data_IF_421291000528
#
_entry.id   IF_421291000528
#
_cell.length_a   1.000
_cell.length_b   1.000
_cell.length_c   1.000
_cell.angle_alpha   90.00
_cell.angle_beta   90.00
_cell.angle_gamma   90.00
#
_symmetry.space_group_name_H-M   'P 1'
#
loop_
_entity.id
_entity.type
_entity.pdbx_description
1 polymer ?
#
# COMPACT_ATOMS: atom_id res chain seq x y z
N UNK A 1 -10.12 -3.87 -4.57
CA UNK A 1 -8.48 -2.94 -4.78
C UNK A 1 -7.49 -3.35 -4.60
N UNK A 2 -6.39 -3.43 -4.51
CA UNK A 2 -4.82 -3.77 -3.71
C UNK A 2 -4.33 -1.88 -3.62
N UNK A 3 -4.05 -1.75 -1.84
CA UNK A 3 -3.35 -0.31 -1.95
C UNK A 3 -1.78 -0.82 -1.78
N UNK A 4 -1.25 0.49 -2.28
CA UNK A 4 0.39 0.49 -2.34
C UNK A 4 0.89 1.53 -0.80
N UNK A 5 2.03 1.68 -0.55
CA UNK A 5 2.35 2.06 0.13
C UNK A 5 2.14 3.85 -0.92
N UNK A 6 2.36 4.24 -1.72
CA UNK A 6 2.78 5.74 -2.24
C UNK A 6 1.01 5.88 -2.44
N UNK A 7 0.19 5.25 -2.41
CA UNK A 7 -1.30 5.38 -2.98
C UNK A 7 -1.83 6.05 -1.49
N UNK A 8 -1.47 5.00 -0.38
CA UNK A 8 -2.32 5.90 1.08
C UNK A 8 -1.26 6.99 1.02
N UNK A 9 -0.26 6.90 0.99
CA UNK A 9 0.57 8.70 1.51
C UNK A 9 -0.13 9.88 0.48
N UNK A 10 -0.35 9.47 -0.86
CA UNK A 10 -0.99 10.21 -1.91
C UNK A 10 -2.49 10.88 -1.32
N UNK A 11 -3.05 10.33 -1.10
CA UNK A 11 -4.91 10.26 -0.29
C UNK A 11 -4.23 11.29 1.03
N UNK A 12 -3.25 10.29 2.00
CA UNK A 12 -3.25 11.46 3.57
C UNK A 12 -2.88 12.74 2.83
N UNK A 13 -2.23 13.23 1.91
CA UNK A 13 -1.35 14.26 1.57
C UNK A 13 -2.61 15.23 0.87
N UNK A 14 -3.62 14.73 -0.12
CA UNK A 14 -4.32 15.31 -0.95
C UNK A 14 -5.72 15.09 -0.12
N UNK A 15 -6.49 16.28 0.36
CA UNK A 15 -7.74 15.77 0.84
C UNK A 15 -8.93 15.88 -0.25
N UNK A 16 -8.76 16.05 -1.34
CA UNK A 16 -9.66 16.23 -2.58
C UNK A 16 -9.47 14.54 -3.58
N UNK A 17 -8.50 14.10 -3.04
CA UNK A 17 -8.09 12.83 -3.46
C UNK A 17 -8.89 12.30 -2.46
N UNK A 18 -8.41 12.35 -1.05
CA UNK A 18 -9.02 11.28 -0.05
C UNK A 18 -10.54 11.06 -0.60
N UNK A 19 -11.47 12.39 -0.57
CA UNK A 19 -12.48 12.79 -1.02
C UNK A 19 -12.84 11.76 -2.01
N UNK A 20 -12.56 11.57 -3.40
CA UNK A 20 -12.53 10.85 -4.40
C UNK A 20 -12.47 9.43 -4.11
N UNK A 21 -11.33 9.40 -3.70
CA UNK A 21 -11.11 7.86 -2.61
C UNK A 21 -12.22 7.55 -1.72
N UNK A 22 -12.83 8.04 -1.16
CA UNK A 22 -13.82 7.30 -0.34
C UNK A 22 -15.02 7.20 -0.91
N UNK A 23 -15.67 8.50 -1.79
CA UNK A 23 -16.78 8.04 -2.82
C UNK A 23 -16.57 7.00 -3.33
N UNK A 24 -15.30 6.69 -4.18
CA UNK A 24 -15.02 5.13 -4.71
C UNK A 24 -15.66 4.33 -4.13
N UNK A 25 -15.23 4.51 -2.65
CA UNK A 25 -14.63 3.32 -1.98
C UNK A 25 -16.62 2.84 -1.90
N UNK A 26 -17.52 3.57 -1.84
CA UNK A 26 -19.37 3.37 -1.57
C UNK A 26 -19.58 2.50 -2.57
N UNK A 27 -19.06 2.69 -3.99
CA UNK A 27 -19.15 1.77 -4.97
C UNK A 27 -18.55 0.73 -5.20
N UNK A 28 -17.47 0.73 -4.84
CA UNK A 28 -16.12 -0.17 -4.97
C UNK A 28 -16.18 -1.81 -4.16
N UNK A 29 -15.97 -2.27 -4.58
CA UNK A 29 -15.54 -3.63 -4.20
C UNK A 29 -14.24 -3.91 -3.13
N UNK A 30 -14.24 -4.73 -2.35
CA UNK A 30 -13.20 -4.75 -1.40
C UNK A 30 -12.32 -4.09 -1.38
N UNK A 31 -11.42 -3.22 -0.36
CA UNK A 31 -10.51 -2.90 -0.23
C UNK A 31 -9.04 -3.59 0.68
N UNK A 32 -8.33 -3.98 -0.49
CA UNK A 32 -6.84 -4.86 0.61
C UNK A 32 -5.60 -4.04 0.77
N UNK A 33 -4.91 -3.89 1.77
CA UNK A 33 -3.33 -3.49 1.72
C UNK A 33 -2.64 -4.62 2.14
N UNK A 34 -1.22 -4.87 1.76
CA UNK A 34 -0.44 -6.46 2.68
C UNK A 34 -0.11 -5.84 3.16
N UNK A 35 -0.11 -6.60 4.48
CA UNK A 35 0.46 -6.51 6.39
C UNK A 35 2.14 -5.96 5.91
N UNK A 36 2.63 -6.15 4.67
CA UNK A 36 4.13 -5.50 4.57
C UNK A 36 4.11 -3.06 4.03
N UNK A 37 2.91 -3.59 3.62
CA UNK A 37 2.80 -2.11 2.77
C UNK A 37 2.00 -1.01 3.85
N UNK A 38 1.22 -1.90 4.84
CA UNK A 38 0.47 -1.34 6.14
C UNK A 38 2.01 -0.98 7.03
N UNK A 39 2.72 -1.67 6.95
CA UNK A 39 3.81 -1.12 8.21
C UNK A 39 4.51 -0.21 7.65
N UNK A 40 5.31 -0.34 6.40
CA UNK A 40 5.71 1.02 5.20
C UNK A 40 5.19 2.23 5.42
N UNK A 41 3.62 1.97 5.01
CA UNK A 41 3.07 3.37 5.22
C UNK A 41 3.09 4.12 6.99
N UNK A 42 2.84 3.09 7.24
CA UNK A 42 3.13 3.02 9.67
C UNK A 42 4.02 3.97 9.63
N UNK A 43 4.95 3.20 9.24
CA UNK A 43 6.31 3.96 9.41
C UNK A 43 6.64 5.34 8.78
N UNK A 44 6.33 5.25 7.57
CA UNK A 44 6.40 6.94 6.93
C UNK A 44 5.62 8.04 7.94
N UNK A 45 4.30 7.29 7.92
CA UNK A 45 3.01 8.71 8.18
C UNK A 45 3.72 8.50 10.70
N UNK A 46 4.21 8.00 10.93
CA UNK A 46 4.22 7.30 12.43
C UNK A 46 6.02 8.49 12.58
N UNK A 47 6.74 8.15 11.40
CA UNK A 47 7.90 8.90 11.72
C UNK A 47 8.21 10.45 11.00
N UNK A 48 6.95 11.23 10.53
CA UNK A 48 6.76 13.02 10.67
C UNK A 48 6.19 12.89 12.03
N UNK A 49 6.33 12.33 13.04
CA UNK A 49 5.92 12.79 14.67
C UNK A 49 4.81 13.73 14.66
N UNK A 50 3.38 13.59 13.99
CA UNK A 50 2.46 14.15 13.77
C UNK A 50 1.68 13.69 14.06
N UNK A 51 0.61 13.56 15.63
CA UNK A 51 -0.25 12.98 15.93
C UNK A 51 -1.36 12.96 14.94
N UNK A 52 -1.62 14.25 14.67
CA UNK A 52 -3.00 14.21 13.75
C UNK A 52 -2.51 13.47 12.07
N UNK A 53 -1.53 13.19 11.71
CA UNK A 53 -1.30 12.85 10.01
C UNK A 53 -1.26 11.05 10.72
N UNK A 54 -0.71 10.61 11.89
CA UNK A 54 -1.24 9.35 12.51
C UNK A 54 -2.70 8.78 12.90
N UNK A 55 -3.13 9.72 12.97
CA UNK A 55 -4.80 9.85 13.55
C UNK A 55 -5.55 9.45 11.91
N UNK A 56 -5.03 10.50 11.33
CA UNK A 56 -5.71 10.19 9.80
C UNK A 56 -5.63 9.06 9.09
N UNK A 57 -4.61 8.34 9.11
CA UNK A 57 -3.64 7.20 8.40
C UNK A 57 -4.99 6.39 9.22
N UNK A 58 -5.07 5.74 10.37
CA UNK A 58 -5.92 5.08 11.04
C UNK A 58 -7.40 5.06 10.55
N UNK A 59 -7.80 6.39 10.51
CA UNK A 59 -8.86 6.96 10.65
C UNK A 59 -9.47 6.33 9.05
N UNK A 60 -8.53 6.74 7.93
CA UNK A 60 -9.10 6.31 6.78
C UNK A 60 -9.12 4.76 6.53
N UNK A 61 -8.24 4.20 6.91
CA UNK A 61 -8.16 2.52 6.80
C UNK A 61 -9.74 2.00 7.61
N UNK A 62 -10.07 2.92 8.55
CA UNK A 62 -11.43 1.96 9.12
C UNK A 62 -12.24 2.72 8.06
N UNK A 63 -12.26 3.66 7.60
CA UNK A 63 -13.24 4.64 7.13
C UNK A 63 -13.87 4.05 5.88
N UNK A 64 -12.27 3.85 5.03
CA UNK A 64 -12.20 3.07 4.00
C UNK A 64 -12.92 1.65 3.40
N UNK A 65 -12.38 1.18 4.99
CA UNK A 65 -13.04 -0.53 5.70
C UNK A 65 -11.94 -1.66 4.14
N UNK A 66 -10.42 -0.83 4.62
CA UNK A 66 -9.31 -1.51 4.02
C UNK A 66 -9.12 -3.03 5.18
N UNK A 67 -9.09 -3.96 4.79
CA UNK A 67 -8.46 -5.02 5.22
C UNK A 67 -6.79 -5.41 4.54
N UNK A 68 -5.79 -5.45 6.15
CA UNK A 68 -4.99 -5.78 6.10
C UNK A 68 -5.02 -7.55 6.03
N UNK A 69 -4.30 -7.98 4.99
CA UNK A 69 -4.06 -8.95 4.73
C UNK A 69 -2.30 -9.54 4.75
N UNK A 70 -2.41 -10.84 5.98
CA UNK A 70 -1.07 -11.34 5.92
C UNK A 70 -0.31 -11.52 4.15
N UNK A 71 0.65 -11.53 4.63
CA UNK A 71 2.10 -11.90 3.35
C UNK A 71 1.90 -13.44 3.28
N UNK A 72 1.60 -14.07 2.74
CA UNK A 72 1.81 -15.74 2.65
C UNK A 72 3.53 -15.78 1.63
N UNK A 73 3.58 -16.74 2.14
CA UNK A 73 5.39 -17.60 1.49
C UNK A 73 5.82 -17.10 0.43
N UNK A 74 4.28 -17.59 -0.31
CA UNK A 74 4.46 -17.38 -2.04
C UNK A 74 4.31 -16.33 -2.23
N UNK A 75 3.85 -15.18 -1.70
CA UNK A 75 3.67 -13.55 -1.76
C UNK A 75 5.04 -13.29 -1.28
N UNK A 76 5.49 -13.76 -0.70
CA UNK A 76 7.00 -13.29 -0.52
C UNK A 76 7.85 -13.11 -1.34
N UNK A 77 7.55 -14.96 -2.17
CA UNK A 77 8.53 -15.52 -2.69
C UNK A 77 8.92 -14.77 -3.88
N UNK A 78 6.72 -14.00 -4.46
CA UNK A 78 7.23 -13.34 -5.52
C UNK A 78 7.56 -11.69 -5.60
N UNK A 79 7.65 -11.20 -4.29
CA UNK A 79 7.87 -9.95 -4.31
C UNK A 79 9.50 -10.31 -4.01
N UNK A 80 10.25 -10.72 -3.45
CA UNK A 80 11.37 -10.76 -4.00
C UNK A 80 12.30 -11.20 -5.36
N UNK A 81 11.43 -11.80 -6.33
CA UNK A 81 11.66 -11.78 -7.31
C UNK A 81 11.55 -11.09 -8.37
N UNK A 82 10.64 -10.12 -8.08
CA UNK A 82 9.87 -8.92 -8.54
C UNK A 82 10.76 -7.85 -8.07
N UNK A 83 11.86 -7.53 -6.50
CA UNK A 83 12.73 -6.91 -6.31
C UNK A 83 14.21 -7.44 -6.93
N UNK A 84 14.24 -8.46 -7.67
CA UNK A 84 15.47 -9.20 -7.59
C UNK A 84 15.78 -8.47 -9.12
N UNK A 85 14.51 -8.51 -9.91
CA UNK A 85 14.84 -8.76 -11.54
C UNK A 85 14.45 -6.64 -12.12
N UNK A 86 13.56 -6.09 -11.25
CA UNK A 86 12.85 -4.93 -11.98
C UNK A 86 12.87 -4.23 -10.29
N UNK A 87 13.93 -4.77 -9.17
CA UNK A 87 13.73 -3.45 -8.42
C UNK A 87 15.10 -2.51 -8.52
N UNK A 88 15.13 -1.31 -7.67
CA UNK A 88 16.08 -0.57 -7.25
C UNK A 88 17.14 -1.14 -7.22
N UNK A 89 18.05 -0.79 -7.94
CA UNK A 89 19.78 -1.34 -7.84
C UNK A 89 20.06 -2.62 -8.81
N UNK A 90 18.54 -3.28 -9.79
CA UNK A 90 18.75 -4.48 -10.45
C UNK A 90 19.19 -3.64 -11.88
N UNK A 91 19.64 -2.26 -12.03
CA UNK A 91 19.89 -1.94 -13.39
C UNK A 91 18.41 -1.86 -14.48
N UNK A 92 17.22 -2.60 -13.91
CA UNK A 92 16.40 -2.22 -14.89
C UNK A 92 15.23 -0.73 -14.98
N UNK A 93 14.58 -0.50 -15.75
CA UNK A 93 14.09 0.96 -15.89
C UNK A 93 12.52 0.92 -15.14
N UNK A 94 11.74 -0.38 -14.51
CA UNK A 94 11.14 0.36 -13.66
C UNK A 94 11.83 0.61 -12.03
N UNK A 95 12.73 -0.27 -11.79
CA UNK A 95 13.32 0.52 -10.72
C UNK A 95 12.23 0.69 -9.73
N UNK A 96 11.88 -0.67 -9.05
CA UNK A 96 10.42 -0.90 -8.03
C UNK A 96 10.88 -0.67 -6.35
N UNK A 97 10.32 -0.18 -5.73
CA UNK A 97 10.57 -0.08 -4.25
C UNK A 97 10.27 -1.68 -3.60
N UNK A 98 10.88 -1.76 -2.55
CA UNK A 98 10.30 -3.06 -1.71
C UNK A 98 8.84 -2.93 -1.88
N UNK A 99 7.68 -1.42 -1.13
CA UNK A 99 6.43 -1.91 -1.43
C UNK A 99 5.83 -1.87 -2.85
N UNK A 100 6.47 -1.95 -3.66
CA UNK A 100 5.70 -2.02 -5.10
C UNK A 100 6.01 -3.56 -5.28
N UNK A 101 6.94 -3.98 -4.96
CA UNK A 101 6.98 -5.36 -5.36
C UNK A 101 5.93 -6.03 -4.41
N UNK A 102 5.53 -5.80 -3.00
CA UNK A 102 4.96 -6.31 -2.03
C UNK A 102 3.81 -6.55 -2.69
N UNK A 103 3.08 -5.01 -2.83
CA UNK A 103 1.79 -4.43 -3.59
C UNK A 103 1.43 -5.53 -4.96
N UNK A 104 2.60 -5.84 -5.56
CA UNK A 104 2.24 -6.75 -7.01
C UNK A 104 1.93 -8.12 -6.34
N UNK A 105 2.86 -8.66 -5.15
CA UNK A 105 3.12 -9.99 -4.66
C UNK A 105 1.34 -10.03 -5.05
N UNK A 106 0.62 -9.32 -4.18
CA UNK A 106 -0.57 -9.17 -3.25
C UNK A 106 -1.43 -8.77 -3.86
N UNK A 107 -1.43 -8.99 -5.64
CA UNK A 107 -2.36 -9.23 -7.05
C UNK A 107 -3.34 -10.01 -6.59
N UNK A 108 -4.34 -10.04 -7.47
CA UNK A 108 -5.27 -11.18 -7.57
C UNK A 108 -4.83 -12.14 -8.40
N UNK A 109 -3.74 -11.91 -9.51
CA UNK A 109 -3.12 -13.02 -10.58
C UNK A 109 -1.68 -13.53 -10.22
N UNK A 110 -1.29 -13.11 -8.65
CA UNK A 110 -0.33 -13.66 -8.06
C UNK A 110 -0.24 -14.60 -7.07
N UNK A 111 -1.48 -14.76 -7.18
CA UNK A 111 -1.41 -15.87 -5.96
C UNK A 111 -1.93 -17.70 -6.36
#
# INVERSE_FOLDING_TARGET
>A
MILDTSAIIAILRNETEATVFAKAGEEAVHRRISAVNYVEAAAIIDGSRDPIASRRFDDLLREAEVTVEPVTEGQARIARQAYRDFGKGSGHPANLNFGDCSAYAGHPFSV
#
